data_IF_527123941365
#
_entry.id   IF_527123941365
#
_cell.length_a   1.000
_cell.length_b   1.000
_cell.length_c   1.000
_cell.angle_alpha   90.00
_cell.angle_beta   90.00
_cell.angle_gamma   90.00
#
_symmetry.space_group_name_H-M   'P 1'
#
loop_
_entity.id
_entity.type
_entity.pdbx_description
1 polymer ?
#
# COMPACT_ATOMS: atom_id res chain seq x y z
N UNK A 1 -7.80 7.95 4.93
CA UNK A 1 -6.53 6.75 4.34
C UNK A 1 -6.01 5.63 4.76
N UNK A 2 -5.71 4.50 4.63
CA UNK A 2 -5.30 3.71 5.80
C UNK A 2 -4.41 2.57 4.56
N UNK A 3 -3.60 2.61 5.28
CA UNK A 3 -1.81 1.70 4.32
C UNK A 3 -1.50 1.22 5.40
N UNK A 4 -1.06 -0.51 5.07
CA UNK A 4 -0.07 -1.23 5.62
C UNK A 4 0.92 -1.50 4.44
N UNK A 5 2.38 -1.34 5.23
CA UNK A 5 3.46 -1.07 4.18
C UNK A 5 4.27 -2.78 4.96
N UNK A 6 4.27 -3.72 3.81
CA UNK A 6 5.28 -4.67 4.03
C UNK A 6 6.92 -4.54 3.65
N UNK A 7 7.68 -4.31 4.08
CA UNK A 7 9.17 -4.92 3.01
C UNK A 7 9.07 -5.98 2.77
N UNK A 8 9.45 -6.36 1.47
CA UNK A 8 9.68 -7.53 0.45
C UNK A 8 10.87 -7.93 -0.14
N UNK A 9 11.41 -9.01 0.05
CA UNK A 9 12.15 -9.69 -1.30
C UNK A 9 11.56 -9.72 -2.56
N UNK A 10 10.07 -9.71 -2.51
CA UNK A 10 9.49 -9.86 -4.24
C UNK A 10 8.27 -10.44 -3.26
N UNK A 11 7.36 -9.44 -4.51
CA UNK A 11 5.57 -9.72 -3.92
C UNK A 11 4.99 -9.63 -5.35
N UNK A 12 4.21 -10.66 -5.92
CA UNK A 12 3.25 -10.53 -6.95
C UNK A 12 1.75 -10.41 -6.48
N UNK A 13 0.93 -9.99 -7.87
CA UNK A 13 -0.19 -10.25 -7.94
C UNK A 13 -0.85 -11.03 -9.06
N UNK A 14 -1.88 -12.26 -8.92
CA UNK A 14 -2.77 -13.16 -9.80
C UNK A 14 -4.24 -13.06 -9.59
N UNK A 15 -4.63 -12.54 -10.74
CA UNK A 15 -6.03 -12.74 -11.14
C UNK A 15 -6.02 -13.65 -12.05
N UNK A 16 -7.49 -14.29 -11.68
CA UNK A 16 -7.88 -15.51 -12.87
C UNK A 16 -6.59 -16.24 -13.45
N UNK A 17 -5.59 -16.57 -12.70
CA UNK A 17 -4.77 -17.12 -12.95
C UNK A 17 -3.88 -17.12 -13.46
N UNK A 18 -3.53 -15.40 -13.81
CA UNK A 18 -2.89 -14.47 -14.59
C UNK A 18 -2.10 -13.47 -13.62
N UNK A 19 -0.74 -13.35 -13.76
CA UNK A 19 -0.15 -12.71 -13.17
C UNK A 19 0.18 -10.95 -13.86
N UNK A 20 -0.73 -10.25 -12.68
CA UNK A 20 -1.00 -8.84 -13.24
C UNK A 20 -0.36 -8.31 -13.33
N UNK A 21 0.61 -8.16 -11.90
CA UNK A 21 2.22 -7.22 -12.05
C UNK A 21 3.19 -8.33 -10.30
N UNK A 22 4.21 -7.70 -10.61
CA UNK A 22 5.39 -8.48 -10.42
C UNK A 22 6.34 -7.73 -9.63
N UNK A 23 6.78 -7.74 -8.27
CA UNK A 23 8.15 -6.71 -7.97
C UNK A 23 9.18 -7.71 -7.96
N UNK A 24 10.42 -7.15 -7.24
CA UNK A 24 11.18 -8.08 -6.90
C UNK A 24 11.63 -6.59 -5.23
N UNK A 25 12.62 -6.73 -4.66
CA UNK A 25 13.00 -5.71 -3.65
C UNK A 25 12.36 -4.70 -3.33
N UNK A 26 11.65 -4.69 -2.21
CA UNK A 26 10.58 -3.21 -2.59
C UNK A 26 9.83 -3.38 -1.31
N UNK A 27 8.35 -3.05 -1.70
CA UNK A 27 7.31 -2.57 -0.72
C UNK A 27 6.07 -3.26 -1.13
N UNK A 28 5.25 -4.01 -0.26
CA UNK A 28 3.74 -4.43 -0.46
C UNK A 28 3.23 -3.37 -0.06
N UNK A 29 2.65 -2.58 -0.92
CA UNK A 29 1.58 -1.74 0.07
C UNK A 29 -0.18 -2.28 -0.20
N UNK A 30 -0.85 -2.37 0.97
CA UNK A 30 -2.21 -2.24 1.22
C UNK A 30 -2.53 -1.11 1.13
N UNK A 31 -3.73 -0.78 0.81
CA UNK A 31 -4.44 0.78 0.62
C UNK A 31 -6.07 1.10 0.80
N UNK A 32 -6.05 1.15 1.94
CA UNK A 32 -8.23 1.42 2.15
C UNK A 32 -8.69 3.03 2.14
N UNK A 33 -9.28 3.18 1.68
CA UNK A 33 -9.95 4.46 1.18
C UNK A 33 -11.64 4.68 1.99
N UNK A 34 -11.40 5.68 2.94
CA UNK A 34 -12.82 6.02 3.37
C UNK A 34 -13.41 7.48 2.50
N UNK A 35 -14.73 7.86 2.93
CA UNK A 35 -15.51 8.79 2.06
C UNK A 35 -15.00 9.83 2.64
N UNK A 36 -14.06 10.38 3.73
CA UNK A 36 -13.37 11.94 4.56
C UNK A 36 -12.37 11.94 3.51
N UNK A 37 -11.74 11.20 2.82
CA UNK A 37 -10.49 11.11 2.09
C UNK A 37 -10.29 11.74 0.88
N UNK A 38 -9.31 12.63 0.64
CA UNK A 38 -8.71 13.81 -0.56
C UNK A 38 -7.62 13.51 -0.85
N UNK A 39 -7.30 14.53 -1.43
CA UNK A 39 -6.13 15.09 -1.90
C UNK A 39 -4.56 14.97 -1.05
N UNK A 40 -5.25 15.59 0.09
CA UNK A 40 -4.38 15.90 1.42
C UNK A 40 -3.47 14.29 1.92
N UNK A 41 -4.56 13.72 2.08
CA UNK A 41 -4.03 12.05 2.53
C UNK A 41 -3.04 11.38 1.43
N UNK A 42 -3.23 11.65 0.04
CA UNK A 42 -2.25 11.05 -0.52
C UNK A 42 -1.53 11.47 -0.69
N UNK A 43 -1.09 13.12 -0.88
CA UNK A 43 -0.19 13.86 -0.64
C UNK A 43 0.98 13.09 0.60
N UNK A 44 0.58 13.37 1.67
CA UNK A 44 1.19 13.21 3.24
C UNK A 44 1.84 11.39 2.51
N UNK A 45 0.84 10.56 2.28
CA UNK A 45 1.09 9.31 2.28
C UNK A 45 2.92 8.86 1.08
N UNK A 46 1.97 9.73 0.11
CA UNK A 46 3.24 9.46 -1.37
C UNK A 46 4.49 9.85 -0.61
N UNK A 47 4.42 10.92 0.37
CA UNK A 47 5.95 11.63 0.39
C UNK A 47 6.71 10.51 1.85
N UNK A 48 5.52 10.39 2.76
CA UNK A 48 5.95 9.53 3.63
C UNK A 48 6.57 8.43 3.46
N UNK A 49 5.30 7.76 2.27
CA UNK A 49 6.53 6.15 1.65
C UNK A 49 7.70 5.99 1.27
N UNK A 50 7.76 7.14 0.43
CA UNK A 50 9.06 7.14 -0.70
C UNK A 50 10.35 7.59 0.56
N UNK A 51 10.02 8.09 1.61
CA UNK A 51 10.66 8.51 2.51
C UNK A 51 11.21 7.88 3.61
N UNK A 52 10.28 6.74 3.90
CA UNK A 52 10.07 5.75 4.51
C UNK A 52 11.69 5.22 5.54
N UNK A 53 12.68 4.63 6.38
CA UNK A 53 13.94 4.94 6.28
C UNK A 53 13.70 2.80 7.05
N UNK A 54 13.21 2.22 6.23
CA UNK A 54 13.13 1.19 6.53
C UNK A 54 13.82 -0.28 5.79
N UNK A 55 15.23 0.40 4.61
CA UNK A 55 15.98 -0.79 3.96
C UNK A 55 16.83 -0.31 4.61
N UNK A 56 17.87 -1.51 4.65
CA UNK A 56 19.31 -1.59 5.58
C UNK A 56 19.88 -1.05 4.55
N UNK A 57 21.20 -0.55 5.36
CA UNK A 57 22.06 0.07 5.31
C UNK A 57 23.56 -0.48 5.16
N UNK A 58 24.47 -0.18 4.71
CA UNK A 58 25.93 -1.34 4.55
C UNK A 58 26.12 -1.79 6.17
N UNK A 59 25.96 -1.35 7.28
CA UNK A 59 25.97 -1.81 8.55
C UNK A 59 24.66 -2.92 9.01
N UNK A 60 23.23 -2.82 7.82
CA UNK A 60 22.28 -3.52 8.58
C UNK A 60 21.12 -3.42 9.21
N UNK A 61 21.48 -2.07 9.52
CA UNK A 61 20.88 -0.83 10.11
C UNK A 61 19.87 -0.21 9.08
N UNK A 62 18.65 0.00 9.61
CA UNK A 62 17.10 0.49 9.11
C UNK A 62 17.36 1.90 8.98
N UNK A 63 18.03 2.59 7.79
CA UNK A 63 18.50 3.56 7.80
C UNK A 63 18.04 4.54 6.30
N UNK A 64 18.14 3.28 5.32
CA UNK A 64 17.65 4.04 3.78
C UNK A 64 16.20 4.15 3.60
N UNK A 65 16.10 4.96 2.68
CA UNK A 65 14.69 4.86 2.03
C UNK A 65 14.78 4.30 0.59
N UNK A 66 13.50 3.63 0.41
CA UNK A 66 13.46 3.17 -1.25
C UNK A 66 14.05 4.06 -2.26
N UNK A 67 13.84 5.07 -2.10
CA UNK A 67 14.47 5.88 -3.32
C UNK A 67 16.08 5.78 -3.14
N UNK A 68 16.45 5.61 -1.99
CA UNK A 68 17.88 5.42 -2.14
C UNK A 68 18.70 3.90 -2.26
N UNK A 69 17.41 2.96 -1.54
CA UNK A 69 17.61 1.53 -1.68
C UNK A 69 17.24 1.12 -3.29
N UNK A 70 16.50 1.71 -4.17
CA UNK A 70 16.23 1.86 -6.03
C UNK A 70 15.01 0.66 -5.70
N UNK A 71 14.21 0.07 -4.54
CA UNK A 71 13.71 -0.67 -4.59
C UNK A 71 12.22 -0.02 -5.12
N UNK A 72 11.18 -1.40 -5.33
CA UNK A 72 9.96 -1.02 -6.68
C UNK A 72 8.70 -1.54 -5.39
N UNK A 73 7.69 -1.16 -5.55
CA UNK A 73 6.44 -1.03 -4.89
C UNK A 73 5.44 -1.69 -5.29
N UNK A 74 4.81 -2.15 -5.11
CA UNK A 74 3.09 -2.93 -5.91
C UNK A 74 2.31 -2.43 -4.52
N UNK A 75 1.34 -2.23 -5.25
CA UNK A 75 0.38 -1.50 -4.47
C UNK A 75 -1.13 -2.21 -4.60
N UNK A 76 -2.31 -2.88 -3.63
CA UNK A 76 -3.32 -3.36 -3.65
C UNK A 76 -4.15 -2.55 -2.68
N UNK A 77 -5.68 -2.73 -3.99
CA UNK A 77 -6.47 -2.07 -3.07
C UNK A 77 -6.73 -2.70 -1.74
N UNK A 78 -7.69 -2.36 -0.56
CA UNK A 78 -8.07 -3.76 0.36
C UNK A 78 -9.00 -2.72 1.23
N UNK A 79 -10.35 -2.56 0.77
CA UNK A 79 -11.52 -1.49 1.58
C UNK A 79 -11.50 -2.38 3.31
N UNK A 80 -10.99 -4.02 3.16
CA UNK A 80 -11.22 -4.14 4.50
C UNK A 80 -10.00 -3.72 5.84
N UNK A 81 -9.12 -2.82 5.45
CA UNK A 81 -8.34 -2.17 6.45
C UNK A 81 -9.29 -1.18 7.30
N UNK A 82 -10.74 -0.48 7.06
CA UNK A 82 -11.72 -0.19 7.40
C UNK A 82 -12.74 -1.02 7.90
N UNK A 83 -12.40 -2.11 8.30
CA UNK A 83 -13.51 -3.14 9.00
C UNK A 83 -13.71 -2.64 10.23
N UNK A 84 -14.75 -2.31 10.71
CA UNK A 84 -14.95 -2.41 12.35
C UNK A 84 -15.24 -3.85 12.46
N UNK A 85 -14.67 -4.52 13.91
CA UNK A 85 -14.64 -5.56 14.31
C UNK A 85 -15.44 -5.19 15.94
N UNK A 86 -15.76 -4.36 16.24
CA UNK A 86 -15.99 -3.75 17.91
C UNK A 86 -17.23 -4.64 17.74
N UNK A 87 -18.52 -5.15 17.29
CA UNK A 87 -19.70 -5.95 17.47
C UNK A 87 -19.54 -6.81 16.94
N UNK A 88 -19.71 -8.06 17.39
CA UNK A 88 -20.06 -9.68 16.87
C UNK A 88 -18.61 -9.84 15.93
N UNK A 89 -19.22 -11.07 15.06
CA UNK A 89 -17.32 -11.68 14.56
C UNK A 89 -17.94 -11.58 12.86
N UNK A 90 -19.09 -11.19 12.31
CA UNK A 90 -18.73 -10.45 11.25
C UNK A 90 -18.42 -8.82 11.10
N UNK A 91 -17.57 -8.67 10.11
CA UNK A 91 -16.93 -7.06 10.38
C UNK A 91 -17.99 -6.04 9.30
N UNK A 92 -18.24 -5.04 9.52
CA UNK A 92 -18.31 -4.37 9.28
C UNK A 92 -17.78 -3.05 8.05
N UNK A 93 -18.42 -2.92 7.12
CA UNK A 93 -17.33 -1.99 6.31
C UNK A 93 -18.41 -1.05 5.77
N UNK A 94 -18.41 -0.68 6.55
CA UNK A 94 -19.76 0.73 6.64
C UNK A 94 -18.73 1.82 6.28
N UNK A 95 -17.20 2.07 7.12
CA UNK A 95 -16.55 3.11 7.18
C UNK A 95 -15.97 3.12 5.83
N UNK A 96 -15.96 2.36 4.95
CA UNK A 96 -15.05 2.06 3.43
C UNK A 96 -15.64 2.97 2.61
N UNK A 97 -15.05 3.36 1.68
CA UNK A 97 -15.60 4.50 1.20
C UNK A 97 -15.96 3.99 -0.33
N UNK A 98 -17.59 3.69 -1.22
CA UNK A 98 -18.09 3.01 -1.73
C UNK A 98 -16.95 3.37 -3.61
N UNK A 99 -17.20 2.37 -4.40
CA UNK A 99 -16.28 2.61 -5.49
C UNK A 99 -16.47 3.46 -6.46
N UNK A 100 -17.58 4.81 -6.49
CA UNK A 100 -17.78 5.95 -6.95
C UNK A 100 -16.86 6.93 -6.04
N UNK A 101 -16.28 7.05 -5.41
CA UNK A 101 -15.21 7.47 -4.66
C UNK A 101 -14.23 7.26 -4.40
N UNK A 102 -13.83 5.66 -4.24
CA UNK A 102 -12.77 5.30 -3.67
C UNK A 102 -11.53 4.69 -5.16
N UNK A 103 -12.55 4.65 -6.50
CA UNK A 103 -11.85 3.96 -7.45
C UNK A 103 -10.99 5.52 -7.99
N UNK A 104 -11.43 6.46 -8.15
CA UNK A 104 -10.61 7.66 -8.37
C UNK A 104 -9.21 7.78 -7.47
N UNK A 105 -9.04 7.69 -6.23
CA UNK A 105 -8.55 8.32 -5.40
C UNK A 105 -8.01 7.22 -5.17
N UNK A 106 -8.05 5.85 -5.34
CA UNK A 106 -6.86 4.80 -5.46
C UNK A 106 -5.97 4.90 -6.97
N UNK A 107 -6.87 5.49 -8.24
CA UNK A 107 -5.90 5.55 -9.15
C UNK A 107 -4.86 7.28 -9.09
N UNK A 108 -5.37 7.57 -8.35
CA UNK A 108 -4.69 8.97 -8.14
C UNK A 108 -3.23 9.09 -7.19
N UNK A 109 -3.73 7.91 -6.08
CA UNK A 109 -2.95 7.86 -5.63
C UNK A 109 -1.30 6.63 -5.79
N UNK A 110 -1.83 6.12 -7.03
CA UNK A 110 -0.76 5.26 -7.81
C UNK A 110 -0.51 5.62 -8.73
N UNK A 111 -0.86 7.04 -8.82
CA UNK A 111 -0.42 7.87 -10.28
C UNK A 111 0.55 8.94 -9.31
N UNK A 112 0.35 9.27 -8.57
CA UNK A 112 0.85 10.22 -7.85
C UNK A 112 2.48 9.15 -6.66
N UNK A 113 2.25 8.10 -6.38
CA UNK A 113 3.15 7.51 -5.50
C UNK A 113 4.09 7.21 -6.69
N UNK A 114 3.58 7.07 -7.99
CA UNK A 114 4.89 6.66 -9.36
C UNK A 114 5.50 8.20 -9.63
N UNK A 115 5.11 8.97 -9.40
CA UNK A 115 5.80 10.21 -9.38
C UNK A 115 6.81 10.66 -8.17
N UNK A 116 6.28 10.57 -7.07
CA UNK A 116 6.87 10.30 -6.47
C UNK A 116 7.97 9.09 -5.86
N UNK A 117 8.10 8.15 -6.43
CA UNK A 117 9.21 7.01 -6.49
C UNK A 117 10.35 7.28 -7.73
N UNK A 118 9.53 7.98 -9.10
CA UNK A 118 10.52 7.97 -9.69
C UNK A 118 10.20 6.72 -10.79
N UNK A 119 9.34 6.17 -10.77
CA UNK A 119 9.49 5.18 -11.59
C UNK A 119 8.05 4.44 -11.62
N UNK A 120 7.19 3.65 -11.90
CA UNK A 120 5.74 2.97 -12.44
C UNK A 120 6.00 1.97 -11.36
N UNK A 121 5.00 1.98 -10.51
CA UNK A 121 4.87 1.14 -9.36
C UNK A 121 3.64 -0.05 -10.03
N UNK A 122 3.98 -1.51 -9.55
CA UNK A 122 2.92 -2.22 -9.74
C UNK A 122 1.64 -2.24 -9.36
N UNK A 123 0.58 -2.53 -9.59
CA UNK A 123 -0.98 -2.87 -9.58
C UNK A 123 -1.58 -4.24 -9.88
N UNK A 124 -2.75 -4.12 -8.77
CA UNK A 124 -4.08 -4.72 -9.08
C UNK A 124 -4.74 -4.08 -10.18
N UNK A 125 -5.99 -4.99 -9.71
CA UNK A 125 -7.35 -4.11 -10.49
C UNK A 125 -8.46 -4.20 -9.12
N UNK A 126 -9.06 -2.79 -8.94
CA UNK A 126 -9.89 -2.59 -7.99
C UNK A 126 -10.86 -3.47 -7.70
N UNK A 127 -11.41 -4.43 -6.98
CA UNK A 127 -12.54 -5.00 -6.94
C UNK A 127 -12.24 -6.34 -7.47
N UNK A 128 -11.24 -6.58 -8.10
CA UNK A 128 -11.24 -8.13 -8.31
C UNK A 128 -10.65 -9.20 -7.45
N UNK A 129 -10.64 -10.39 -7.44
CA UNK A 129 -10.19 -11.09 -6.87
C UNK A 129 -8.90 -11.58 -6.95
N UNK A 130 -8.02 -11.04 -5.80
CA UNK A 130 -6.34 -10.58 -6.30
C UNK A 130 -5.92 -11.88 -5.28
N UNK A 131 -5.04 -12.93 -5.45
CA UNK A 131 -4.12 -13.70 -4.86
C UNK A 131 -2.40 -13.36 -4.90
N UNK A 132 -2.64 -12.12 -3.92
CA UNK A 132 -1.50 -11.93 -3.10
C UNK A 132 -0.57 -12.53 -2.77
N UNK A 133 0.80 -12.67 -3.63
CA UNK A 133 2.22 -13.33 -3.00
C UNK A 133 3.23 -12.63 -2.25
N UNK A 134 4.15 -12.83 -0.80
CA UNK A 134 4.99 -11.91 -1.06
C UNK A 134 5.61 -13.03 0.30
N UNK A 135 7.15 -12.58 0.11
CA UNK A 135 7.75 -12.62 0.95
C UNK A 135 8.59 -11.52 1.94
N UNK A 136 7.43 -11.24 3.21
CA UNK A 136 7.88 -10.33 3.78
C UNK A 136 9.76 -10.12 4.72
N UNK A 137 10.21 -9.22 3.76
CA UNK A 137 11.39 -9.21 4.60
C UNK A 137 12.21 -8.79 6.01
N UNK A 138 12.27 -9.55 6.76
CA UNK A 138 12.45 -9.16 8.38
C UNK A 138 12.06 -9.81 9.67
N UNK A 139 10.71 -9.64 9.70
CA UNK A 139 9.66 -9.03 9.14
C UNK A 139 9.49 -7.63 8.98
N UNK A 140 9.00 -6.77 8.51
CA UNK A 140 8.97 -5.27 8.85
C UNK A 140 7.62 -5.41 8.39
N UNK A 141 6.80 -4.47 9.20
CA UNK A 141 5.28 -4.41 8.43
C UNK A 141 4.94 -3.01 9.18
N UNK A 142 4.26 -1.98 8.80
CA UNK A 142 4.45 -0.70 9.29
C UNK A 142 2.65 -0.21 8.85
N UNK A 143 2.05 0.00 9.69
CA UNK A 143 0.25 0.46 9.81
C UNK A 143 0.76 2.47 9.84
N UNK A 144 -0.36 2.86 8.57
CA UNK A 144 -0.34 4.18 8.81
C UNK A 144 -2.10 4.67 8.59
N UNK A 145 -2.43 5.18 9.42
CA UNK A 145 -3.75 6.14 9.28
C UNK A 145 -3.39 7.99 9.12
N UNK A 146 -3.70 8.26 7.77
CA UNK A 146 -3.79 9.88 7.38
C UNK A 146 -4.97 10.53 8.77
N UNK A 147 -6.07 10.29 9.28
CA UNK A 147 -6.72 10.38 10.25
C UNK A 147 -6.07 10.65 11.63
N UNK A 148 -5.46 9.49 11.90
CA UNK A 148 -4.57 9.08 13.29
C UNK A 148 -3.13 9.17 12.93
N UNK A 149 -2.68 10.13 12.43
CA UNK A 149 -1.15 10.03 12.49
C UNK A 149 0.04 9.91 14.19
N UNK A 150 0.39 8.34 13.68
CA UNK A 150 1.24 8.35 14.92
C UNK A 150 2.79 8.39 14.60
#
# INVERSE_FOLDING_TARGET
MRIVIQRVSHASVTIEGHCKSSIGKGMLILVGIEESDGQEDIDWLCKKIVNLRIFDDENGVMNKSILKDGGEILVISQFTLHASTKKGNRPSYIKAAKPDISIPLYEQFCKDLSGALGKEIGTGIFGADMKVELLNDGPVTICMDTKNKE
#
